data_IF_510664545385
#
_entry.id   IF_510664545385
#
_cell.length_a   1.000
_cell.length_b   1.000
_cell.length_c   1.000
_cell.angle_alpha   90.00
_cell.angle_beta   90.00
_cell.angle_gamma   90.00
#
_symmetry.space_group_name_H-M   'P 1'
#
loop_
_entity.id
_entity.type
_entity.pdbx_description
1 polymer ?
#
# COMPACT_ATOMS: atom_id res chain seq x y z
N UNK A 1 2.85 -1.22 14.30
CA UNK A 1 1.90 -2.54 14.49
C UNK A 1 0.78 -2.31 15.58
N UNK A 2 0.06 -2.50 16.23
CA UNK A 2 -0.35 -2.60 17.60
C UNK A 2 -0.49 -4.50 17.52
N UNK A 3 0.23 -4.76 18.77
CA UNK A 3 0.56 -6.45 19.07
C UNK A 3 -0.71 -7.01 18.97
N UNK A 4 -1.20 -7.93 18.52
CA UNK A 4 -2.35 -8.82 19.11
C UNK A 4 -2.75 -8.63 20.41
N UNK A 5 -1.74 -8.58 21.00
CA UNK A 5 -1.33 -9.06 22.67
C UNK A 5 -2.01 -7.58 23.11
N UNK A 6 -1.77 -6.48 23.02
CA UNK A 6 -2.04 -5.43 23.23
C UNK A 6 -3.94 -5.48 23.08
N UNK A 7 -3.99 -5.49 21.71
CA UNK A 7 -5.56 -5.59 22.01
C UNK A 7 -6.68 -6.92 22.20
N UNK A 8 -5.74 -7.86 22.54
CA UNK A 8 -6.49 -9.09 23.10
C UNK A 8 -6.56 -8.99 25.21
N UNK A 9 -5.31 -7.70 25.53
CA UNK A 9 -5.43 -7.25 26.73
C UNK A 9 -6.47 -6.30 27.09
N UNK A 10 -6.33 -4.85 26.44
CA UNK A 10 -7.42 -4.08 26.24
C UNK A 10 -9.35 -4.34 26.36
N UNK A 11 -8.93 -5.65 24.74
CA UNK A 11 -10.58 -5.81 24.85
C UNK A 11 -10.92 -7.10 25.44
N UNK A 12 -9.97 -7.68 26.06
CA UNK A 12 -10.99 -9.02 26.61
C UNK A 12 -10.95 -10.19 25.86
N UNK A 13 -10.38 -10.19 24.37
CA UNK A 13 -10.95 -11.32 23.90
C UNK A 13 -9.61 -12.08 23.69
N UNK A 14 -10.23 -13.61 23.38
CA UNK A 14 -8.22 -14.31 23.03
C UNK A 14 -8.12 -13.99 21.49
N UNK A 15 -7.22 -14.10 21.54
CA UNK A 15 -6.04 -13.86 20.71
C UNK A 15 -6.66 -14.94 19.25
N UNK A 16 -6.89 -16.33 19.55
CA UNK A 16 -7.98 -16.81 18.78
C UNK A 16 -8.41 -16.27 17.71
N UNK A 17 -9.71 -15.34 18.27
CA UNK A 17 -10.81 -14.67 17.51
C UNK A 17 -10.62 -13.46 17.24
N UNK A 18 -9.57 -12.76 17.91
CA UNK A 18 -8.76 -11.83 17.61
C UNK A 18 -8.24 -11.99 15.91
N UNK A 19 -7.17 -12.80 15.57
CA UNK A 19 -6.54 -12.99 14.66
C UNK A 19 -8.18 -13.49 13.73
N UNK A 20 -8.92 -14.59 13.36
CA UNK A 20 -9.90 -14.79 12.84
C UNK A 20 -10.67 -13.66 12.25
N UNK A 21 -11.03 -12.60 13.54
CA UNK A 21 -11.72 -11.04 12.72
C UNK A 21 -11.36 -10.04 12.02
N UNK A 22 -9.80 -10.36 12.03
CA UNK A 22 -8.59 -9.81 11.11
C UNK A 22 -8.96 -10.65 10.06
N UNK A 23 -8.57 -11.61 9.67
CA UNK A 23 -8.41 -12.62 8.58
C UNK A 23 -9.61 -11.78 7.83
N UNK A 24 -11.15 -11.82 8.60
CA UNK A 24 -12.00 -11.84 7.89
C UNK A 24 -12.20 -10.32 7.22
N UNK A 25 -11.63 -8.96 8.28
CA UNK A 25 -11.70 -7.58 7.99
C UNK A 25 -10.93 -7.65 6.47
N UNK A 26 -9.26 -8.11 6.38
CA UNK A 26 -8.43 -8.04 5.98
C UNK A 26 -8.92 -8.36 4.37
N UNK A 27 -9.56 -9.74 4.09
CA UNK A 27 -10.33 -10.42 2.99
C UNK A 27 -11.47 -9.38 2.46
N UNK A 28 -12.35 -8.85 3.64
CA UNK A 28 -13.10 -7.95 2.83
C UNK A 28 -12.82 -6.40 2.39
N UNK A 29 -11.84 -5.96 3.29
CA UNK A 29 -10.82 -4.65 2.81
C UNK A 29 -10.21 -5.28 1.32
N UNK A 30 -9.80 -6.43 1.46
CA UNK A 30 -8.75 -6.27 0.46
C UNK A 30 -9.70 -6.57 -0.88
N UNK A 31 -10.73 -6.89 -0.87
CA UNK A 31 -11.68 -7.71 -1.94
C UNK A 31 -12.37 -5.99 -2.26
N UNK A 32 -13.02 -5.20 -1.66
CA UNK A 32 -13.48 -3.97 -1.59
C UNK A 32 -12.36 -2.97 -2.35
N UNK A 33 -11.07 -3.00 -1.88
CA UNK A 33 -10.44 -2.03 -2.24
C UNK A 33 -9.56 -2.72 -4.15
N UNK A 34 -9.82 -3.76 -4.42
CA UNK A 34 -9.60 -4.55 -5.31
C UNK A 34 -10.74 -4.29 -6.46
N UNK A 35 -11.91 -4.63 -5.56
CA UNK A 35 -13.14 -4.40 -6.60
C UNK A 35 -13.56 -2.72 -6.96
N UNK A 36 -12.78 -1.81 -6.30
CA UNK A 36 -13.32 -0.51 -6.45
C UNK A 36 -12.38 0.95 -6.62
N UNK A 37 -11.07 -0.03 -7.12
CA UNK A 37 -10.01 0.69 -7.96
C UNK A 37 -10.04 1.07 -8.95
N UNK A 38 -9.78 2.52 -9.35
CA UNK A 38 -10.05 3.42 -10.15
C UNK A 38 -8.51 3.86 -10.40
N UNK A 39 -8.47 4.74 -11.57
CA UNK A 39 -7.17 5.02 -12.34
C UNK A 39 -7.53 6.58 -11.22
N UNK A 40 -5.88 6.35 -11.13
CA UNK A 40 -5.36 8.01 -10.24
C UNK A 40 -5.48 9.05 -11.62
N UNK A 41 -5.48 10.48 -11.14
CA UNK A 41 -5.16 11.83 -12.08
C UNK A 41 -6.24 11.83 -12.63
N UNK A 42 -5.65 12.27 -14.24
CA UNK A 42 -6.85 13.11 -15.36
C UNK A 42 -6.00 14.12 -15.66
N UNK A 43 -6.50 15.01 -16.73
CA UNK A 43 -6.41 16.58 -17.07
C UNK A 43 -5.96 17.29 -15.73
N UNK A 44 -5.15 18.10 -15.56
CA UNK A 44 -5.01 19.65 -14.97
C UNK A 44 -4.58 18.85 -13.38
N UNK A 45 -4.49 17.20 -13.29
CA UNK A 45 -4.58 16.68 -11.89
C UNK A 45 -2.60 16.40 -11.63
N UNK A 46 -2.04 16.68 -10.57
CA UNK A 46 -1.18 15.95 -10.06
C UNK A 46 -1.02 14.60 -9.20
N UNK A 47 -0.22 13.97 -9.51
CA UNK A 47 0.08 12.32 -9.32
C UNK A 47 1.50 12.52 -8.61
N UNK A 48 1.53 12.14 -7.14
CA UNK A 48 3.16 11.76 -6.54
C UNK A 48 3.06 10.37 -6.07
N UNK A 49 4.26 9.70 -6.74
CA UNK A 49 4.66 8.79 -6.44
C UNK A 49 5.94 8.31 -5.59
N UNK A 50 5.94 7.52 -4.47
CA UNK A 50 6.91 7.08 -3.54
C UNK A 50 6.82 5.34 -3.66
N UNK A 51 8.11 4.92 -3.43
CA UNK A 51 8.57 3.85 -3.73
C UNK A 51 9.08 3.03 -2.17
N UNK A 52 8.53 2.12 -1.60
CA UNK A 52 9.01 1.59 -0.25
C UNK A 52 9.15 0.07 -0.33
N UNK A 53 9.63 -0.58 0.77
CA UNK A 53 9.92 -1.54 0.62
C UNK A 53 9.32 -2.12 2.47
N UNK A 54 8.19 -3.41 2.02
CA UNK A 54 7.96 -3.22 3.58
C UNK A 54 8.68 -5.07 3.71
N UNK A 55 8.66 -5.63 5.51
CA UNK A 55 9.00 -6.46 5.22
C UNK A 55 9.61 -6.63 6.84
N UNK A 56 10.54 -7.45 6.89
CA UNK A 56 11.18 -7.87 8.59
C UNK A 56 12.35 -7.33 8.30
N UNK A 57 12.78 -6.52 9.28
CA UNK A 57 14.75 -6.74 9.26
C UNK A 57 15.23 -8.03 9.96
N UNK A 58 16.21 -8.91 9.62
CA UNK A 58 16.31 -9.72 10.44
C UNK A 58 17.66 -8.90 11.74
N UNK A 59 17.10 -9.54 12.89
CA UNK A 59 17.51 -8.82 14.08
C UNK A 59 18.53 -7.35 14.08
N UNK A 60 17.46 -6.16 13.60
CA UNK A 60 17.48 -5.24 13.77
C UNK A 60 19.16 -4.77 13.10
N UNK A 61 19.60 -5.56 12.42
CA UNK A 61 20.97 -5.47 11.91
C UNK A 61 20.81 -4.98 10.19
N UNK A 62 21.05 -3.82 9.96
CA UNK A 62 21.28 -3.50 8.86
C UNK A 62 20.21 -3.20 8.19
N UNK A 63 20.13 -2.60 6.68
CA UNK A 63 19.02 -2.60 5.86
C UNK A 63 18.62 -3.11 4.88
N UNK A 64 19.06 -4.32 5.40
CA UNK A 64 17.99 -5.78 4.66
C UNK A 64 16.89 -5.82 4.71
N UNK A 65 16.07 -5.38 4.20
CA UNK A 65 14.46 -5.74 4.92
C UNK A 65 14.46 -6.98 3.83
N UNK A 66 13.85 -8.05 4.01
CA UNK A 66 13.30 -9.45 3.47
C UNK A 66 12.09 -8.94 3.39
N UNK A 67 11.34 -8.78 2.55
CA UNK A 67 9.87 -8.37 2.36
C UNK A 67 9.62 -7.59 0.69
N UNK A 68 8.50 -7.32 0.59
CA UNK A 68 7.68 -7.31 -0.35
C UNK A 68 7.87 -5.43 -0.98
N UNK A 69 7.98 -5.61 -2.31
CA UNK A 69 7.96 -3.87 -2.65
C UNK A 69 6.83 -3.50 -2.71
N UNK A 70 6.52 -2.21 -2.48
CA UNK A 70 5.09 -1.70 -2.95
C UNK A 70 5.00 0.04 -3.39
N UNK A 71 4.43 0.63 -4.29
CA UNK A 71 4.40 1.64 -4.63
C UNK A 71 2.93 2.78 -4.53
N UNK A 72 3.18 3.38 -3.84
CA UNK A 72 2.38 4.01 -3.03
C UNK A 72 2.21 5.57 -4.09
N UNK A 73 0.89 5.39 -4.80
CA UNK A 73 0.69 7.44 -5.25
C UNK A 73 -0.42 7.73 -5.12
N UNK A 74 -0.48 9.00 -4.97
CA UNK A 74 -1.22 9.97 -3.98
C UNK A 74 -1.62 11.27 -5.00
N UNK A 75 -2.91 11.33 -5.15
CA UNK A 75 -3.54 12.68 -6.00
C UNK A 75 -3.26 13.74 -4.76
N UNK A 76 -2.72 14.98 -5.47
CA UNK A 76 -2.31 15.98 -4.91
C UNK A 76 -3.27 17.06 -5.15
N UNK A 77 -4.43 16.20 -4.10
CA UNK A 77 -6.02 17.06 -4.14
C UNK A 77 -6.38 17.50 -2.82
N UNK A 78 -7.29 17.82 -2.10
CA UNK A 78 -7.66 18.33 -1.40
C UNK A 78 -8.29 17.25 -0.54
N UNK A 79 -8.82 16.40 -1.16
CA UNK A 79 -9.24 14.82 -0.65
C UNK A 79 -8.07 14.09 -1.17
N UNK A 80 -7.09 13.55 -0.45
CA UNK A 80 -6.09 12.20 -0.87
C UNK A 80 -6.64 10.85 -1.33
N UNK A 81 -6.98 11.23 -2.53
CA UNK A 81 -7.14 9.36 -2.62
C UNK A 81 -5.54 8.90 -3.30
N UNK A 82 -5.45 7.49 -2.50
CA UNK A 82 -4.27 6.51 -2.08
C UNK A 82 -4.15 5.58 -2.67
N UNK A 83 -3.56 4.97 -4.02
CA UNK A 83 -3.04 3.82 -4.73
C UNK A 83 -2.13 2.67 -4.24
N UNK A 84 -2.09 1.76 -3.57
CA UNK A 84 -0.83 1.05 -3.11
C UNK A 84 -1.03 0.11 -4.15
N UNK A 85 0.04 -0.41 -4.71
CA UNK A 85 -0.03 -1.73 -5.31
C UNK A 85 1.74 -2.45 -5.24
N UNK A 86 1.10 -3.55 -4.72
CA UNK A 86 2.53 -4.44 -4.37
C UNK A 86 3.38 -4.99 -5.81
N UNK A 87 4.52 -4.83 -5.89
CA UNK A 87 5.32 -5.41 -7.03
C UNK A 87 6.33 -6.00 -6.79
N UNK A 88 6.76 -7.25 -7.85
CA UNK A 88 7.76 -8.03 -7.53
C UNK A 88 8.78 -7.29 -7.17
N UNK A 89 9.66 -6.16 -8.22
CA UNK A 89 10.67 -5.74 -7.80
C UNK A 89 10.94 -3.91 -8.30
N UNK A 90 11.84 -3.29 -8.14
CA UNK A 90 11.98 -1.93 -8.00
C UNK A 90 12.21 -1.59 -9.59
N UNK A 91 12.41 -2.36 -10.59
CA UNK A 91 12.74 -2.28 -11.76
C UNK A 91 12.04 -1.13 -12.66
N UNK A 92 12.61 -0.59 -13.51
CA UNK A 92 12.07 0.89 -14.21
C UNK A 92 11.14 0.11 -15.15
N UNK A 93 11.13 -1.02 -15.58
CA UNK A 93 10.24 -1.52 -16.31
C UNK A 93 8.57 -1.82 -15.19
N UNK A 94 9.23 -2.37 -14.14
CA UNK A 94 7.85 -2.96 -13.33
C UNK A 94 7.36 -1.42 -13.24
N UNK A 95 8.19 -0.38 -12.85
CA UNK A 95 7.52 0.61 -12.58
C UNK A 95 6.94 1.52 -13.50
N UNK A 96 7.23 1.85 -14.48
CA UNK A 96 6.45 2.19 -15.88
C UNK A 96 5.16 1.32 -16.41
N UNK A 97 5.12 0.23 -16.17
CA UNK A 97 4.01 -0.66 -16.53
C UNK A 97 2.86 -0.31 -15.51
N UNK A 98 3.08 -0.78 -14.25
CA UNK A 98 2.24 0.06 -13.30
C UNK A 98 2.07 1.57 -13.32
N UNK A 99 2.84 2.69 -13.82
CA UNK A 99 1.98 3.96 -13.98
C UNK A 99 1.36 3.95 -14.81
N UNK A 100 1.33 3.22 -16.04
CA UNK A 100 0.27 3.36 -17.21
C UNK A 100 -0.48 2.12 -16.77
N UNK A 101 -0.65 1.48 -15.92
CA UNK A 101 -1.80 0.89 -15.32
C UNK A 101 -2.89 1.68 -14.35
N UNK A 102 -2.28 2.46 -13.79
CA UNK A 102 -2.67 2.84 -12.03
C UNK A 102 -3.47 4.52 -12.48
N UNK A 103 -2.42 5.54 -13.64
CA UNK A 103 -2.92 6.76 -13.48
C UNK A 103 -3.28 7.16 -15.17
N UNK A 104 -4.36 8.03 -15.01
CA UNK A 104 -5.13 8.42 -16.53
C UNK A 104 -4.26 8.95 -17.11
N UNK A 105 -4.46 9.03 -18.44
CA UNK A 105 -2.98 9.52 -19.28
C UNK A 105 -3.63 11.23 -19.10
N UNK A 106 -2.85 12.57 -19.59
CA UNK A 106 -3.01 13.61 -18.91
C UNK A 106 -2.56 14.22 -17.60
N UNK A 107 -2.08 13.24 -16.82
CA UNK A 107 -1.67 13.68 -15.20
C UNK A 107 -0.48 14.14 -15.66
N UNK A 108 -0.16 14.85 -14.22
CA UNK A 108 1.31 15.13 -14.43
C UNK A 108 1.56 14.31 -13.29
N UNK A 109 3.09 13.97 -13.29
CA UNK A 109 3.70 12.94 -12.33
C UNK A 109 4.87 13.32 -11.55
N UNK A 110 4.60 13.64 -10.22
CA UNK A 110 5.73 13.87 -9.51
C UNK A 110 6.74 12.55 -8.85
N UNK A 111 8.02 12.46 -8.84
CA UNK A 111 8.58 10.97 -7.88
C UNK A 111 9.94 12.27 -7.75
N UNK A 112 10.05 11.24 -6.32
CA UNK A 112 10.99 11.68 -5.48
C UNK A 112 12.25 10.98 -5.47
N UNK A 113 12.69 10.64 -7.08
CA UNK A 113 13.17 9.52 -7.35
C UNK A 113 15.04 9.96 -6.65
#
# INVERSE_FOLDING_TARGET
>A
MASIDIISFVCCVGKKTIRKLLDKVTKRSFNHYTNNMELLGGNGMTVENYESKFGKSKYNRDHHVEGVWFIGMVKRSERKHVKLVIVENRKKDTLHAMLKSSIKEDSVIYTDG
#
